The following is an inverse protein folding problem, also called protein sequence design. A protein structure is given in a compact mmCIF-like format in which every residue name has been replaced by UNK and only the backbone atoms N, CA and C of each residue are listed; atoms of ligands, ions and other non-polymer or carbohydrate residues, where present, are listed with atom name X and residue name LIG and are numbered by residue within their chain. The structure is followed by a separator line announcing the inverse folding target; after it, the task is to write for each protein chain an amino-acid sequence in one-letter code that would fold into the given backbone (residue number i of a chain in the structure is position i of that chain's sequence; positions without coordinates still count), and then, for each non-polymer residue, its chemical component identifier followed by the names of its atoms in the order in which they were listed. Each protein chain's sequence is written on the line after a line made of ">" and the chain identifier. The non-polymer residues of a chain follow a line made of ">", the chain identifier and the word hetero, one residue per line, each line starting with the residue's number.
data_IF_323105505908
#
_entry.id   IF_323105505908
#
_cell.length_a   1.000
_cell.length_b   1.000
_cell.length_c   1.000
_cell.angle_alpha   90.00
_cell.angle_beta   90.00
_cell.angle_gamma   90.00
#
_symmetry.space_group_name_H-M   'P 1'
#
loop_
_entity.id
_entity.type
_entity.pdbx_description
1 polymer ?
#
# COMPACT_ATOMS: atom_id res chain seq x y z
N UNK A 1 -10.72 0.70 -10.91
CA UNK A 1 -9.57 1.44 -11.29
C UNK A 1 -9.13 1.85 -12.69
N UNK A 2 -8.64 1.87 -13.46
CA UNK A 2 -8.75 2.56 -15.21
C UNK A 2 -9.02 1.42 -15.72
N UNK A 3 -10.51 1.58 -16.35
CA UNK A 3 -10.76 0.08 -17.29
C UNK A 3 -10.23 -0.33 -18.45
N UNK A 4 -9.06 0.30 -18.92
CA UNK A 4 -8.49 0.18 -20.24
C UNK A 4 -7.18 -0.51 -19.71
N UNK A 5 -6.99 -0.36 -18.31
CA UNK A 5 -5.56 -0.78 -18.21
C UNK A 5 -4.69 -0.75 -19.29
N UNK A 6 -4.60 0.57 -19.32
CA UNK A 6 -3.40 0.96 -21.07
C UNK A 6 -2.65 1.48 -20.76
N UNK A 7 -1.77 1.15 -19.57
CA UNK A 7 -0.68 1.54 -18.69
C UNK A 7 -0.09 2.76 -19.01
N UNK A 8 1.08 3.05 -18.92
CA UNK A 8 1.49 4.98 -19.22
C UNK A 8 1.50 5.31 -20.62
N UNK A 9 1.16 6.20 -20.75
CA UNK A 9 1.20 7.36 -21.82
C UNK A 9 2.95 8.02 -21.95
N UNK A 10 2.94 8.20 -23.54
CA UNK A 10 4.44 8.87 -24.15
C UNK A 10 4.78 9.87 -23.12
N UNK A 11 3.38 11.01 -22.81
CA UNK A 11 3.48 11.84 -22.00
C UNK A 11 3.78 11.72 -20.61
N UNK A 12 3.12 10.49 -19.64
CA UNK A 12 3.49 9.94 -18.50
C UNK A 12 4.96 8.96 -18.61
N UNK A 13 5.54 8.57 -19.52
CA UNK A 13 7.28 8.40 -19.09
C UNK A 13 7.84 9.92 -19.20
N UNK A 14 7.24 10.33 -19.72
CA UNK A 14 8.23 11.89 -19.72
C UNK A 14 8.08 12.86 -18.27
N UNK A 15 6.87 12.19 -17.68
CA UNK A 15 6.68 13.26 -16.93
C UNK A 15 6.74 12.31 -15.62
N UNK A 16 7.33 10.45 -15.25
CA UNK A 16 8.62 9.77 -14.79
C UNK A 16 9.47 10.29 -14.42
N UNK A 17 10.28 10.32 -15.79
CA UNK A 17 11.63 10.87 -16.15
C UNK A 17 11.96 12.64 -15.65
N UNK A 18 10.67 13.29 -15.54
CA UNK A 18 10.92 14.49 -14.46
C UNK A 18 10.47 13.97 -13.16
N UNK A 19 10.22 13.53 -12.32
CA UNK A 19 10.26 13.00 -11.11
C UNK A 19 11.10 12.58 -10.85
N UNK A 20 11.91 11.29 -11.78
CA UNK A 20 13.44 11.38 -11.33
C UNK A 20 14.30 12.25 -10.88
N UNK A 21 14.10 13.63 -12.03
CA UNK A 21 15.29 14.09 -12.15
C UNK A 21 14.50 15.17 -10.73
N UNK A 22 14.16 15.32 -10.46
CA UNK A 22 13.85 16.30 -9.22
C UNK A 22 13.82 16.00 -7.77
N UNK A 23 14.25 14.34 -7.84
CA UNK A 23 13.98 13.40 -6.42
C UNK A 23 12.90 13.11 -5.80
N UNK A 24 11.64 13.21 -6.51
CA UNK A 24 10.23 13.09 -6.44
C UNK A 24 9.65 11.61 -6.58
N UNK A 25 9.33 10.75 -5.57
CA UNK A 25 9.19 9.51 -5.65
C UNK A 25 8.05 9.08 -6.36
N UNK A 26 8.09 8.36 -7.51
CA UNK A 26 6.79 7.16 -7.95
C UNK A 26 5.77 6.33 -7.13
N UNK A 27 4.99 7.22 -7.36
CA UNK A 27 4.34 6.16 -6.35
C UNK A 27 2.55 5.46 -7.19
N UNK A 28 2.34 4.11 -7.20
CA UNK A 28 1.61 3.41 -7.78
C UNK A 28 0.80 2.41 -7.06
N UNK A 29 0.60 3.14 -5.79
CA UNK A 29 -0.33 2.86 -4.51
C UNK A 29 -1.97 2.59 -5.33
N UNK A 30 -2.46 3.63 -5.77
CA UNK A 30 -3.76 3.75 -7.15
C UNK A 30 -3.82 3.30 -8.08
N UNK A 31 -2.66 2.64 -9.00
CA UNK A 31 -2.16 2.58 -10.12
C UNK A 31 -3.13 1.19 -10.49
N UNK A 32 -3.22 1.34 -12.20
CA UNK A 32 -3.50 -0.17 -12.72
C UNK A 32 -2.56 -0.80 -12.87
N UNK A 33 -2.77 -2.42 -13.05
CA UNK A 33 -1.53 -3.33 -13.28
C UNK A 33 -0.48 -3.11 -14.27
N UNK A 34 -0.88 -2.48 -15.52
CA UNK A 34 -0.02 -2.02 -16.69
C UNK A 34 0.43 -1.29 -16.00
N UNK A 35 0.16 0.12 -15.77
CA UNK A 35 0.58 1.21 -15.50
C UNK A 35 1.82 1.03 -14.16
N UNK A 36 1.72 0.06 -13.40
CA UNK A 36 2.29 0.10 -12.40
C UNK A 36 3.84 -0.65 -12.53
N UNK A 37 3.31 -1.66 -13.33
CA UNK A 37 4.30 -2.57 -14.76
C UNK A 37 5.28 -1.10 -15.45
N UNK A 38 4.84 -0.36 -16.26
CA UNK A 38 5.37 0.69 -16.83
C UNK A 38 6.00 1.58 -16.02
N UNK A 39 5.44 1.38 -14.77
CA UNK A 39 6.09 2.86 -14.01
C UNK A 39 7.77 1.98 -13.70
N UNK A 40 7.83 1.00 -12.98
CA UNK A 40 8.75 -0.33 -12.64
C UNK A 40 9.19 -0.25 -13.66
N UNK A 41 9.24 -0.11 -15.18
CA UNK A 41 9.76 -0.25 -16.45
C UNK A 41 10.95 1.05 -17.00
N UNK A 42 10.18 2.32 -16.38
CA UNK A 42 10.63 3.53 -17.24
C UNK A 42 11.07 4.58 -15.68
N UNK A 43 10.70 4.12 -14.74
CA UNK A 43 11.74 5.18 -13.56
C UNK A 43 13.01 4.58 -13.52
N UNK A 44 13.92 5.31 -13.28
CA UNK A 44 15.19 5.12 -13.09
C UNK A 44 15.77 5.22 -11.39
N UNK A 45 14.99 5.08 -10.91
CA UNK A 45 14.87 5.68 -9.32
C UNK A 45 13.64 4.46 -8.38
N UNK A 46 13.72 3.90 -7.39
CA UNK A 46 13.15 3.39 -6.81
C UNK A 46 11.15 3.74 -7.16
N UNK A 47 10.45 2.89 -7.11
CA UNK A 47 8.71 3.17 -7.40
C UNK A 47 8.46 2.34 -6.07
N UNK A 48 7.53 3.03 -5.47
CA UNK A 48 6.60 2.64 -4.74
C UNK A 48 5.38 2.25 -4.69
N UNK A 49 4.97 1.84 -3.64
CA UNK A 49 3.46 1.40 -3.66
C UNK A 49 2.82 2.04 -2.20
N UNK A 50 2.69 3.16 -2.01
CA UNK A 50 2.66 3.92 -0.60
C UNK A 50 1.40 3.15 0.11
N UNK A 51 0.67 2.39 -0.42
CA UNK A 51 -0.32 1.97 0.76
C UNK A 51 -1.39 0.90 -0.60
N UNK A 52 -0.77 -0.32 0.11
CA UNK A 52 -1.89 -1.18 -0.75
C UNK A 52 -2.14 -2.52 -0.14
N UNK A 53 -2.64 -3.87 -0.65
CA UNK A 53 -2.34 -5.11 -0.19
C UNK A 53 -2.04 -6.20 -1.07
N UNK A 54 -2.09 -7.40 -0.56
CA UNK A 54 -1.71 -8.70 -2.00
C UNK A 54 -2.64 -9.62 -2.15
N UNK A 55 -2.88 -9.49 -3.61
CA UNK A 55 -3.99 -9.77 -4.51
C UNK A 55 -4.24 -11.44 -4.39
N UNK A 56 -3.26 -12.15 -3.92
CA UNK A 56 -3.13 -13.54 -3.51
C UNK A 56 -3.99 -13.83 -2.55
N UNK A 57 -3.71 -13.13 -1.38
CA UNK A 57 -4.52 -12.72 -0.19
C UNK A 57 -6.21 -12.44 -0.48
N UNK A 58 -6.47 -11.46 -0.82
CA UNK A 58 -7.54 -11.09 -0.83
C UNK A 58 -7.61 -10.38 -1.91
N UNK A 59 -8.56 -11.28 -3.14
CA UNK A 59 -8.81 -10.44 -4.92
C UNK A 59 -9.07 -9.58 -5.29
N UNK A 60 -8.50 -8.39 -4.88
CA UNK A 60 -9.44 -6.76 -4.41
C UNK A 60 -8.40 -5.66 -5.70
N UNK A 61 -9.34 -5.10 -6.76
CA UNK A 61 -8.73 -4.20 -7.56
C UNK A 61 -7.40 -3.35 -7.07
N UNK A 62 -7.30 -2.88 -5.66
CA UNK A 62 -6.76 -2.46 -4.61
C UNK A 62 -5.43 -2.83 -3.82
N UNK A 63 -5.58 -4.43 -4.20
CA UNK A 63 -4.52 -4.78 -4.04
C UNK A 63 -3.48 -5.37 -5.42
N UNK A 64 -2.04 -5.53 -4.84
CA UNK A 64 -1.22 -5.80 -6.07
C UNK A 64 -0.95 -7.14 -6.67
N UNK A 65 -0.74 -7.72 -7.36
CA UNK A 65 -0.36 -9.19 -7.73
C UNK A 65 0.81 -9.44 -7.36
N UNK A 66 1.51 -10.53 -7.26
CA UNK A 66 2.91 -10.91 -7.29
C UNK A 66 3.60 -10.42 -8.51
N UNK A 67 2.82 -10.72 -9.65
CA UNK A 67 4.20 -9.89 -10.66
C UNK A 67 4.20 -8.15 -10.16
N UNK A 68 3.47 -7.37 -9.54
CA UNK A 68 3.73 -5.99 -9.86
C UNK A 68 4.68 -6.01 -8.49
N UNK A 69 4.36 -6.84 -7.53
CA UNK A 69 4.68 -6.80 -6.13
C UNK A 69 6.74 -7.04 -6.57
N UNK A 70 6.88 -7.89 -7.23
CA UNK A 70 8.09 -8.62 -7.62
C UNK A 70 8.64 -6.84 -8.50
N UNK A 71 8.23 -6.55 -9.61
CA UNK A 71 8.36 -5.80 -10.19
C UNK A 71 8.82 -4.07 -9.52
N UNK A 72 8.21 -3.76 -8.29
CA UNK A 72 7.75 -2.76 -7.23
C UNK A 72 9.72 -3.18 -6.54
N UNK A 73 9.65 -4.47 -6.04
CA UNK A 73 10.88 -4.91 -5.14
C UNK A 73 11.90 -4.87 -6.07
N UNK A 74 11.90 -4.64 -7.50
CA UNK A 74 12.99 -5.15 -8.52
C UNK A 74 13.63 -3.92 -9.26
N UNK A 75 12.81 -2.40 -8.07
CA UNK A 75 13.51 -1.03 -8.63
C UNK A 75 14.23 -0.61 -7.30
N UNK A 76 14.56 -1.48 -6.38
CA UNK A 76 14.57 -0.99 -4.52
C UNK A 76 13.53 -0.40 -4.42
N UNK A 77 12.56 -0.72 -4.65
CA UNK A 77 10.92 -0.20 -4.03
C UNK A 77 10.42 -0.41 -2.50
N UNK A 78 9.45 -0.04 -2.36
CA UNK A 78 8.80 -0.35 -0.93
C UNK A 78 7.35 -0.45 -0.68
N UNK A 79 6.80 -1.30 -0.24
CA UNK A 79 5.57 -1.87 -0.54
C UNK A 79 4.62 -1.99 0.91
N UNK A 80 3.81 -0.63 0.88
CA UNK A 80 3.45 -0.44 2.17
C UNK A 80 1.90 -1.44 2.26
N UNK A 81 1.94 -1.43 3.01
CA UNK A 81 0.73 -2.73 3.28
C UNK A 81 -0.05 -1.58 4.12
N UNK A 82 -1.42 -1.56 3.59
CA UNK A 82 -2.62 -0.49 4.29
C UNK A 82 -3.21 -1.83 5.16
N UNK A 83 -4.16 -1.14 6.48
CA UNK A 83 -4.68 -1.50 7.21
C UNK A 83 -6.58 -1.09 6.86
N UNK A 84 -6.70 -1.43 5.87
CA UNK A 84 -8.39 -1.06 5.54
C UNK A 84 -8.97 -2.44 5.32
N UNK A 85 -9.96 -2.36 6.20
CA UNK A 85 -10.13 -3.56 6.51
C UNK A 85 -10.90 -4.05 5.62
N UNK A 86 -11.99 -3.44 4.84
CA UNK A 86 -12.50 -3.94 3.46
C UNK A 86 -11.35 -4.30 2.35
N UNK A 87 -10.30 -4.05 2.52
CA UNK A 87 -9.54 -4.50 1.63
C UNK A 87 -8.10 -5.54 1.80
N UNK A 88 -8.38 -6.10 3.24
CA UNK A 88 -7.35 -6.91 3.84
C UNK A 88 -8.27 -8.08 4.24
N UNK A 89 -8.99 -8.28 4.13
CA UNK A 89 -10.23 -9.49 4.57
C UNK A 89 -11.18 -9.54 4.32
N UNK A 90 -11.89 -10.48 3.97
CA UNK A 90 -13.45 -10.55 3.24
C UNK A 90 -14.94 -10.08 4.17
N UNK A 91 -13.90 -10.30 5.33
CA UNK A 91 -15.16 -9.66 6.33
C UNK A 91 -14.51 -8.08 7.36
N UNK A 92 -14.95 -7.36 7.03
CA UNK A 92 -14.59 -6.39 7.36
C UNK A 92 -15.16 -5.78 8.69
N UNK A 93 -16.04 -6.18 9.18
CA UNK A 93 -16.13 -6.00 10.84
C UNK A 93 -15.45 -6.97 11.41
N UNK A 94 -14.69 -8.02 10.89
CA UNK A 94 -13.88 -9.04 12.05
C UNK A 94 -12.39 -8.89 11.35
N UNK A 95 -11.92 -7.86 10.80
CA UNK A 95 -10.90 -7.72 10.00
C UNK A 95 -9.65 -7.50 11.61
N UNK A 96 -8.48 -8.05 11.46
CA UNK A 96 -7.81 -7.73 12.93
C UNK A 96 -6.33 -7.82 12.25
N UNK A 97 -5.13 -6.97 13.39
CA UNK A 97 -4.21 -6.56 12.74
C UNK A 97 -3.22 -8.11 12.57
N UNK A 98 -3.44 -8.79 12.24
CA UNK A 98 -2.86 -10.24 12.19
C UNK A 98 -3.49 -10.98 10.87
N UNK A 99 -4.20 -10.21 10.24
CA UNK A 99 -4.45 -10.08 8.60
C UNK A 99 -3.75 -9.28 7.86
N UNK A 100 -3.54 -7.82 8.52
CA UNK A 100 -2.55 -7.02 8.03
C UNK A 100 -1.53 -7.39 7.83
N UNK A 101 -0.84 -8.13 9.16
CA UNK A 101 0.27 -8.89 9.20
C UNK A 101 0.43 -10.35 8.48
N UNK A 102 -0.81 -10.86 7.93
CA UNK A 102 -0.59 -11.94 6.76
C UNK A 102 0.19 -11.33 5.20
N UNK A 103 -0.48 -10.13 5.38
CA UNK A 103 -0.08 -9.70 4.05
C UNK A 103 1.34 -8.98 3.87
N UNK A 104 2.15 -8.53 4.98
CA UNK A 104 3.25 -8.37 5.34
C UNK A 104 4.14 -9.60 5.14
N UNK A 105 3.54 -10.70 5.83
CA UNK A 105 4.46 -11.40 5.89
C UNK A 105 4.96 -12.04 4.40
N UNK A 106 3.51 -12.39 3.27
CA UNK A 106 3.76 -12.49 2.42
C UNK A 106 4.35 -12.06 1.35
N UNK A 107 4.20 -10.73 1.51
CA UNK A 107 5.43 -9.72 1.14
C UNK A 107 6.62 -10.10 1.30
N UNK A 108 6.72 -10.01 2.11
CA UNK A 108 8.35 -10.30 2.46
C UNK A 108 9.29 -11.80 2.33
N UNK A 109 8.35 -13.08 2.37
CA UNK A 109 8.50 -13.95 1.59
C UNK A 109 8.31 -14.15 -0.01
N UNK A 110 7.73 -13.11 -0.44
CA UNK A 110 7.81 -13.18 -1.84
C UNK A 110 9.06 -12.64 -2.25
N UNK A 111 9.58 -11.19 -1.59
CA UNK A 111 10.49 -10.07 -2.34
C UNK A 111 11.63 -10.13 -1.24
N UNK A 112 11.73 -10.57 0.30
CA UNK A 112 12.64 -10.39 1.29
C UNK A 112 11.88 -8.74 2.08
N UNK A 113 12.76 -9.04 3.43
CA UNK A 113 12.33 -7.65 4.66
C UNK A 113 12.11 -6.42 4.16
N UNK A 114 13.47 -6.49 2.91
CA UNK A 114 14.05 -4.82 2.65
C UNK A 114 12.93 -4.32 1.96
N UNK A 115 12.18 -4.56 1.06
CA UNK A 115 11.38 -4.12 0.37
C UNK A 115 9.86 -4.20 0.67
N UNK A 116 9.23 -4.08 2.00
CA UNK A 116 7.73 -4.43 2.84
C UNK A 116 7.90 -3.14 3.82
N UNK A 117 6.71 -1.88 3.83
CA UNK A 117 6.75 -1.11 4.41
C UNK A 117 4.94 -1.14 5.39
N UNK A 118 4.71 -0.55 6.10
CA UNK A 118 3.51 -0.22 7.14
C UNK A 118 3.14 1.19 6.22
N UNK A 119 1.90 1.03 5.50
CA UNK A 119 1.19 2.22 4.95
C UNK A 119 -0.21 2.06 4.83
N UNK A 120 -0.78 2.22 6.15
CA UNK A 120 -1.80 1.96 7.06
C UNK A 120 -3.31 2.54 5.99
N UNK A 121 -2.98 3.65 5.57
CA UNK A 121 -3.88 4.71 4.73
C UNK A 121 -4.81 4.17 6.06
N UNK A 122 -4.73 4.74 6.74
CA UNK A 122 -5.27 5.42 8.38
C UNK A 122 -6.38 6.31 8.21
N UNK A 123 -7.76 6.20 8.65
CA UNK A 123 -8.75 7.25 8.07
C UNK A 123 -8.51 8.57 8.00
N UNK A 124 -8.48 9.47 7.36
CA UNK A 124 -9.16 10.99 7.08
C UNK A 124 -9.89 11.08 8.52
N UNK A 125 -9.33 12.54 9.23
CA UNK A 125 -9.65 12.79 10.32
C UNK A 125 -11.30 13.24 10.55
N UNK A 126 -12.02 12.92 9.36
CA UNK A 126 -13.11 13.31 9.61
C UNK A 126 -13.98 12.65 10.72
N UNK A 127 -15.02 13.27 10.97
CA UNK A 127 -16.13 13.35 11.64
C UNK A 127 -17.09 11.74 11.23
N UNK A 128 -17.68 10.83 12.08
CA UNK A 128 -18.57 9.71 11.57
C UNK A 128 -19.18 10.38 10.14
N UNK A 129 -19.97 11.08 10.47
CA UNK A 129 -21.39 11.42 9.55
C UNK A 129 -20.90 12.05 7.68
N UNK A 130 -19.40 12.60 8.24
CA UNK A 130 -18.73 12.97 7.00
C UNK A 130 -18.17 11.73 6.25
N UNK A 131 -17.79 10.80 6.65
CA UNK A 131 -17.48 9.09 6.37
C UNK A 131 -18.57 8.57 5.86
N UNK A 132 -19.68 8.24 6.72
CA UNK A 132 -21.00 8.16 6.02
C UNK A 132 -21.42 8.66 5.17
N UNK A 133 -21.63 9.94 4.94
CA UNK A 133 -21.82 10.91 3.49
C UNK A 133 -21.68 11.01 2.65
N UNK A 134 -19.84 10.38 2.48
CA UNK A 134 -18.89 10.05 1.43
C UNK A 134 -19.42 9.04 1.18
N UNK A 135 -19.16 7.96 2.25
CA UNK A 135 -19.23 6.52 1.39
C UNK A 135 -20.49 6.59 0.53
N UNK A 136 -21.48 6.84 1.12
CA UNK A 136 -23.19 6.36 1.12
C UNK A 136 -23.59 7.75 -0.06
N UNK A 137 -23.02 8.36 -0.56
CA UNK A 137 -23.50 9.98 -1.68
C UNK A 137 -22.43 10.40 -2.95
N UNK A 138 -21.13 10.31 -2.59
CA UNK A 138 -19.52 10.62 -3.03
C UNK A 138 -19.36 9.46 -3.76
N UNK A 139 -18.54 8.22 -2.39
CA UNK A 139 -17.80 7.01 -3.55
C UNK A 139 -18.34 6.74 -4.47
N UNK A 140 -19.95 6.37 -4.71
CA UNK A 140 -20.72 5.81 -5.84
C UNK A 140 -20.31 6.57 -7.32
N UNK A 141 -19.89 7.90 -7.06
CA UNK A 141 -19.83 8.86 -8.11
C UNK A 141 -18.64 8.96 -8.89
N UNK A 142 -17.56 8.53 -7.92
CA UNK A 142 -16.16 9.08 -8.02
C UNK A 142 -15.49 7.57 -8.46
N UNK A 143 -16.58 6.70 -8.84
CA UNK A 143 -16.38 5.09 -9.63
C UNK A 143 -15.56 4.36 -8.62
N UNK A 144 -16.00 4.22 -7.28
CA UNK A 144 -15.65 3.19 -6.40
C UNK A 144 -16.62 2.23 -6.16
N UNK A 145 -16.05 0.97 -6.10
CA UNK A 145 -17.13 -0.37 -6.54
C UNK A 145 -18.26 -0.50 -5.21
N UNK A 146 -19.10 -0.76 -5.13
CA UNK A 146 -20.32 -1.06 -4.26
C UNK A 146 -19.35 -1.58 -2.73
N UNK A 147 -19.19 -0.56 -1.86
CA UNK A 147 -18.53 -0.90 -0.45
C UNK A 147 -17.23 -0.55 -0.44
N UNK A 148 -16.81 -0.40 -1.43
CA UNK A 148 -15.45 1.05 -1.43
C UNK A 148 -15.77 2.02 -0.79
N UNK A 149 -14.57 2.42 0.12
CA UNK A 149 -14.96 4.06 0.28
C UNK A 149 -14.31 4.43 1.77
N UNK A 150 -14.09 5.12 2.25
CA UNK A 150 -13.52 5.70 3.46
C UNK A 150 -14.37 4.53 5.04
N UNK A 151 -13.58 4.31 5.42
CA UNK A 151 -13.52 3.16 6.44
C UNK A 151 -14.76 3.46 7.64
N UNK A 152 -16.14 3.37 7.74
CA UNK A 152 -16.60 3.21 9.12
C UNK A 152 -15.95 2.47 10.42
N UNK A 153 -15.02 1.66 9.57
CA UNK A 153 -14.76 0.23 10.70
C UNK A 153 -13.11 0.31 10.68
N UNK A 154 -13.00 -0.31 11.75
CA UNK A 154 -11.70 0.02 12.21
C UNK A 154 -10.99 -1.27 12.01
N UNK A 155 -9.98 -1.75 11.78
CA UNK A 155 -9.27 -3.14 11.92
C UNK A 155 -8.63 -3.16 13.62
N UNK A 156 -8.81 -4.32 14.09
CA UNK A 156 -9.08 -4.72 15.46
C UNK A 156 -8.07 -4.41 15.70
N UNK A 157 -7.08 -3.84 16.94
CA UNK A 157 -5.89 -3.55 16.80
C UNK A 157 -5.18 -2.99 16.42
N UNK A 158 -5.50 -1.88 15.94
CA UNK A 158 -5.45 -0.77 15.19
C UNK A 158 -6.34 0.54 15.22
N UNK A 159 -7.25 0.65 16.31
CA UNK A 159 -8.54 1.51 16.35
C UNK A 159 -8.43 2.73 16.52
N UNK A 160 -6.81 3.33 17.21
CA UNK A 160 -6.18 4.41 17.21
C UNK A 160 -4.70 4.56 16.68
N UNK A 161 -4.51 5.88 16.49
CA UNK A 161 -3.09 6.08 15.90
C UNK A 161 -1.78 5.32 17.47
N UNK A 162 -2.72 6.00 18.90
CA UNK A 162 -1.78 5.10 19.65
C UNK A 162 -1.30 3.57 19.72
N UNK A 163 -2.24 2.91 18.89
CA UNK A 163 -2.24 1.72 18.69
C UNK A 163 -1.47 1.14 17.92
N UNK A 164 -0.13 2.00 16.71
CA UNK A 164 0.37 1.73 15.87
C UNK A 164 1.24 0.71 16.72
N UNK A 165 1.82 0.89 18.12
CA UNK A 165 2.72 -0.39 18.54
C UNK A 165 2.35 -1.65 18.50
N UNK A 166 1.17 -2.02 17.87
CA UNK A 166 0.59 -3.38 17.76
C UNK A 166 1.35 -4.05 16.66
N UNK A 167 1.93 -3.15 15.79
CA UNK A 167 2.41 -4.20 14.41
C UNK A 167 3.56 -4.55 15.13
N UNK A 168 4.76 -3.62 16.08
CA UNK A 168 5.63 -3.84 16.74
C UNK A 168 5.60 -5.14 17.11
N UNK A 169 4.37 -5.16 18.29
CA UNK A 169 3.89 -6.80 18.78
C UNK A 169 3.76 -7.80 18.51
N UNK A 170 3.12 -7.54 17.09
CA UNK A 170 2.72 -8.50 16.00
C UNK A 170 4.18 -9.26 15.51
N UNK A 171 4.93 -8.34 14.81
CA UNK A 171 6.40 -8.47 14.12
C UNK A 171 7.17 -9.60 15.07
N UNK A 172 7.21 -9.17 16.73
CA UNK A 172 8.14 -9.87 17.49
C UNK A 172 6.94 -11.19 17.50
N UNK A 173 5.95 -11.54 17.75
CA UNK A 173 4.99 -12.19 18.30
C UNK A 173 5.34 -13.52 16.97
N UNK A 174 5.91 -13.16 15.69
CA UNK A 174 5.76 -14.00 14.38
C UNK A 174 7.90 -13.85 14.03
N UNK A 175 8.16 -13.48 15.26
CA UNK A 175 9.67 -13.93 15.31
C UNK A 175 10.67 -13.30 14.49
N UNK A 176 10.19 -12.25 13.96
CA UNK A 176 11.02 -11.56 13.04
C UNK A 176 12.11 -10.79 14.23
N UNK A 177 13.56 -10.68 13.89
CA UNK A 177 14.44 -10.11 14.42
C UNK A 177 14.18 -8.38 14.96
N UNK A 178 14.84 -7.96 15.79
CA UNK A 178 14.63 -6.54 15.86
C UNK A 178 15.55 -5.43 14.62
N UNK A 179 16.79 -6.02 13.77
CA UNK A 179 16.82 -5.57 12.52
C UNK A 179 15.57 -5.56 11.76
N UNK A 180 14.97 -6.77 11.41
CA UNK A 180 13.99 -6.85 10.21
C UNK A 180 12.64 -5.83 10.74
N UNK A 181 12.59 -5.55 12.05
CA UNK A 181 11.45 -4.70 12.55
C UNK A 181 11.82 -3.63 12.35
N UNK A 182 13.16 -2.61 12.36
CA UNK A 182 13.66 -1.66 12.47
C UNK A 182 13.26 -1.13 10.88
N UNK A 183 13.16 -2.31 9.80
CA UNK A 183 13.09 -2.20 8.39
C UNK A 183 11.65 -2.04 7.87
N UNK A 184 10.77 -2.99 8.55
CA UNK A 184 9.45 -2.64 8.02
C UNK A 184 8.31 -1.93 9.24
N UNK A 185 9.40 -1.19 10.36
CA UNK A 185 8.35 0.02 11.18
C UNK A 185 8.81 1.07 10.30
N UNK A 186 10.01 1.09 9.46
CA UNK A 186 10.67 2.49 8.59
C UNK A 186 11.69 2.67 8.50
N UNK A 187 12.45 1.46 8.55
CA UNK A 187 13.72 1.46 7.77
C UNK A 187 13.93 2.07 6.66
N UNK A 188 13.23 0.84 5.59
CA UNK A 188 13.22 0.60 4.44
C UNK A 188 12.57 1.97 3.46
N UNK A 189 11.57 2.81 4.20
CA UNK A 189 10.79 4.05 3.83
C UNK A 189 12.14 5.11 3.65
N UNK A 190 12.96 5.00 5.22
CA UNK A 190 14.20 5.91 4.81
C UNK A 190 14.97 5.49 4.32
N UNK A 191 15.29 4.65 3.50
CA UNK A 191 15.93 4.50 2.64
C UNK A 191 15.74 4.58 1.48
N UNK A 192 14.39 4.38 0.69
CA UNK A 192 14.20 4.50 -0.26
C UNK A 192 14.08 6.78 -0.67
N UNK A 193 13.57 6.92 0.91
CA UNK A 193 13.61 8.35 0.76
C UNK A 193 15.18 9.43 0.63
N UNK A 194 16.48 8.61 1.15
CA UNK A 194 17.28 8.78 1.03
C UNK A 194 17.83 9.06 -0.34
N UNK A 195 17.92 7.45 -1.07
CA UNK A 195 18.11 7.44 -2.35
C UNK A 195 17.41 8.09 -3.08
N UNK A 196 15.98 8.90 -2.87
CA UNK A 196 15.35 9.41 -4.23
C UNK A 196 15.99 11.22 -3.80
N UNK A 197 15.52 11.46 -2.79
CA UNK A 197 15.34 12.80 -2.02
C UNK A 197 16.73 13.53 -1.33
N UNK A 198 17.79 12.62 -0.76
CA UNK A 198 18.86 13.09 -0.48
C UNK A 198 20.05 13.81 -1.46
#
# INVERSE_FOLDING_TARGET
>A
MEPANGGISRYGIRFIERLNKLGIIVDTGHCGKQTTLDACRYSQTPVVASHTGVEAIFPHERCKSDEEILAIAGTGGVIGIFAMPWFVHSDPNHTTIDHVLDHMDYVVKLVGVDHVGIGTDWPMSDVMWALVYFKEHIAPKLGFAPGDGPSTETVAGLEKYSYFNNFTRGLVARGYSDGEIAKLMGGNWLRVFEQICG
#
